data_IF_780480625770
#
_entry.id   IF_780480625770
#
_cell.length_a   1.000
_cell.length_b   1.000
_cell.length_c   1.000
_cell.angle_alpha   90.00
_cell.angle_beta   90.00
_cell.angle_gamma   90.00
#
_symmetry.space_group_name_H-M   'P 1'
#
loop_
_entity.id
_entity.type
_entity.pdbx_description
1 polymer ?
#
# COMPACT_ATOMS: atom_id res chain seq x y z
N UNK A 1 0.30 4.02 14.40
CA UNK A 1 -0.62 4.79 13.64
C UNK A 1 -1.70 4.92 13.89
N UNK A 2 -2.81 5.68 13.29
CA UNK A 2 -4.37 5.28 14.21
C UNK A 2 -5.01 5.34 13.18
N UNK A 3 -6.01 4.85 11.81
CA UNK A 3 -6.57 4.60 11.22
C UNK A 3 -7.54 5.70 10.83
N UNK A 4 -7.10 5.96 9.24
CA UNK A 4 -7.51 7.31 8.76
C UNK A 4 -8.70 7.30 8.13
N UNK A 5 -9.64 8.19 8.09
CA UNK A 5 -10.86 8.27 7.41
C UNK A 5 -11.16 8.68 6.36
N UNK A 6 -9.98 9.63 6.34
CA UNK A 6 -9.58 10.33 4.47
C UNK A 6 -8.16 10.00 3.84
N UNK A 7 -8.15 9.97 2.61
CA UNK A 7 -6.83 10.13 2.19
C UNK A 7 -5.97 11.20 2.57
N UNK A 8 -4.64 10.75 2.85
CA UNK A 8 -3.90 11.62 3.53
C UNK A 8 -2.82 11.96 1.72
N UNK A 9 -2.47 13.24 1.49
CA UNK A 9 -1.85 14.09 0.41
C UNK A 9 -0.35 13.89 1.19
N UNK A 10 0.51 14.18 -0.03
CA UNK A 10 1.74 14.95 0.78
C UNK A 10 1.36 16.42 -0.09
N UNK A 11 2.09 17.29 0.71
CA UNK A 11 2.43 18.95 1.12
C UNK A 11 3.26 18.87 0.96
N UNK A 12 3.43 19.75 -0.32
CA UNK A 12 5.02 20.19 -0.51
C UNK A 12 4.87 22.05 -0.09
N UNK A 13 5.84 23.05 -0.27
CA UNK A 13 5.57 24.20 -0.13
C UNK A 13 5.02 24.94 -1.72
N UNK A 14 4.77 24.38 -2.15
CA UNK A 14 4.01 24.75 -3.64
C UNK A 14 2.73 23.99 -3.76
N UNK A 15 2.05 23.91 -2.74
CA UNK A 15 0.60 22.94 -2.71
C UNK A 15 1.06 21.96 -2.78
N UNK A 16 -0.28 20.87 -2.62
CA UNK A 16 -0.73 19.84 -2.27
C UNK A 16 -0.01 18.74 -3.70
N UNK A 17 0.46 18.11 -4.14
CA UNK A 17 0.60 17.25 -5.19
C UNK A 17 -0.13 16.31 -4.90
N UNK A 18 -1.19 15.11 -6.31
CA UNK A 18 -1.42 13.96 -6.46
C UNK A 18 -1.07 12.80 -5.94
N UNK A 19 0.03 12.78 -5.08
CA UNK A 19 0.75 11.73 -4.50
C UNK A 19 -0.50 11.80 -2.87
N UNK A 20 -0.40 10.51 -2.69
CA UNK A 20 -1.08 9.92 -1.64
C UNK A 20 0.21 9.67 -0.56
N UNK A 21 -0.30 9.70 0.67
CA UNK A 21 0.88 8.76 1.78
C UNK A 21 0.10 8.01 2.03
N UNK A 22 -1.07 8.12 2.66
CA UNK A 22 -2.52 6.84 2.71
C UNK A 22 -3.12 7.11 1.63
N UNK A 23 -3.63 5.91 1.44
CA UNK A 23 -4.90 5.84 1.06
C UNK A 23 -5.87 5.14 1.67
N UNK A 24 -7.49 5.82 1.51
CA UNK A 24 -8.08 4.94 2.49
C UNK A 24 -9.30 4.32 1.46
N UNK A 25 -9.50 3.06 1.80
CA UNK A 25 -10.59 2.49 1.00
C UNK A 25 -11.79 2.02 2.56
N UNK A 26 -12.48 1.99 1.37
CA UNK A 26 -14.00 1.64 2.62
C UNK A 26 -14.82 0.47 1.88
N UNK A 27 -15.07 -1.09 2.87
CA UNK A 27 -15.45 -1.64 2.18
C UNK A 27 -16.95 -1.81 2.87
N UNK A 28 -18.20 -1.78 1.91
CA UNK A 28 -19.17 -2.50 2.74
C UNK A 28 -19.96 -3.45 3.53
N UNK A 29 -18.83 -4.45 2.82
CA UNK A 29 -19.23 -6.13 3.46
C UNK A 29 -17.81 -6.20 3.23
N UNK A 30 -17.49 -7.75 3.70
CA UNK A 30 -16.41 -8.70 3.68
C UNK A 30 -15.87 -8.74 2.16
N UNK A 31 -14.55 -8.28 2.03
CA UNK A 31 -14.40 -8.00 0.35
C UNK A 31 -12.67 -8.94 0.41
N UNK A 32 -13.19 -10.09 -0.69
CA UNK A 32 -11.38 -10.35 -1.20
C UNK A 32 -10.91 -9.63 -1.90
N UNK A 33 -9.60 -9.17 -2.10
CA UNK A 33 -8.87 -8.90 -2.69
C UNK A 33 -7.58 -9.78 -2.79
N UNK A 34 -7.12 -9.19 -4.28
CA UNK A 34 -6.15 -9.78 -4.65
C UNK A 34 -4.75 -8.49 -4.66
N UNK A 35 -3.60 -8.65 -3.94
CA UNK A 35 -2.41 -7.99 -3.94
C UNK A 35 -1.75 -9.04 -4.61
N UNK A 36 -0.80 -7.73 -6.06
CA UNK A 36 0.26 -8.25 -6.65
C UNK A 36 1.49 -7.14 -6.38
N UNK A 37 2.73 -7.62 -6.45
CA UNK A 37 3.77 -6.43 -6.19
C UNK A 37 4.40 -6.62 -7.97
N UNK A 38 4.41 -6.07 -8.83
CA UNK A 38 4.78 -5.77 -10.14
C UNK A 38 6.57 -5.52 -10.21
N UNK A 39 6.95 -4.48 -9.46
CA UNK A 39 8.12 -4.03 -9.54
C UNK A 39 8.56 -3.58 -8.36
N UNK A 40 9.61 -3.48 -8.35
CA UNK A 40 10.62 -2.70 -7.37
C UNK A 40 12.06 -2.20 -7.50
N UNK A 41 12.28 -0.98 -7.50
CA UNK A 41 13.76 -0.35 -7.86
C UNK A 41 14.35 0.41 -6.94
N UNK A 42 14.27 0.13 -5.66
CA UNK A 42 14.41 1.33 -4.30
C UNK A 42 15.50 0.65 -4.24
N UNK A 43 16.37 1.08 -3.77
CA UNK A 43 17.79 1.04 -2.81
C UNK A 43 17.49 -0.13 -1.13
N UNK A 44 16.02 0.76 -0.96
CA UNK A 44 15.47 -0.21 0.53
C UNK A 44 15.02 -0.87 -0.05
N UNK A 45 14.52 -1.94 0.97
CA UNK A 45 13.50 -3.35 0.87
C UNK A 45 12.08 -2.33 1.11
N UNK A 46 11.14 -2.21 -0.04
CA UNK A 46 10.24 -1.62 -0.40
C UNK A 46 8.99 -2.51 -0.27
N UNK A 47 7.81 -2.38 0.31
CA UNK A 47 6.39 -2.75 0.59
C UNK A 47 5.56 -2.31 1.01
N UNK A 48 4.55 -2.90 0.95
CA UNK A 48 2.97 -2.20 0.93
C UNK A 48 2.51 -2.55 2.26
N UNK A 49 1.68 -1.61 3.27
CA UNK A 49 1.48 -1.75 4.22
C UNK A 49 -0.39 -1.82 4.28
N UNK A 50 -0.88 -2.78 4.68
CA UNK A 50 -2.69 -2.77 4.91
C UNK A 50 -2.87 -2.71 6.54
N UNK A 51 -3.58 -1.68 6.53
CA UNK A 51 -3.86 -1.65 7.84
C UNK A 51 -5.62 -1.60 8.21
N UNK A 52 -6.05 -2.29 8.61
CA UNK A 52 -7.70 -2.58 8.71
C UNK A 52 -7.89 -2.06 9.99
N UNK A 53 -9.48 -1.43 10.22
CA UNK A 53 -10.20 -0.95 11.12
C UNK A 53 -10.80 -2.83 12.14
N UNK A 54 -11.21 -3.29 10.99
CA UNK A 54 -12.14 -4.38 11.30
C UNK A 54 -10.87 -5.84 11.28
N UNK A 55 -9.79 -5.76 10.61
CA UNK A 55 -8.66 -6.29 10.07
C UNK A 55 -8.34 -7.27 8.74
N UNK A 56 -7.80 -8.02 8.52
CA UNK A 56 -7.23 -9.19 7.56
C UNK A 56 -7.52 -10.42 7.63
N UNK A 57 -7.64 -11.70 7.21
CA UNK A 57 -7.03 -12.93 6.94
C UNK A 57 -6.07 -13.32 5.81
N UNK A 58 -5.35 -14.00 5.87
CA UNK A 58 -4.01 -14.37 4.92
C UNK A 58 -5.13 -15.82 4.68
N UNK A 59 -5.17 -16.82 3.75
CA UNK A 59 -4.95 -17.54 3.24
C UNK A 59 -4.62 -18.66 4.78
N UNK A 60 -6.45 -18.80 5.54
CA UNK A 60 -6.70 -19.42 6.89
C UNK A 60 -5.91 -19.15 7.89
N UNK A 61 -4.95 -18.25 7.92
CA UNK A 61 -4.30 -17.13 8.88
C UNK A 61 -5.41 -16.91 10.21
N UNK A 62 -4.92 -16.90 11.32
CA UNK A 62 -5.42 -15.84 12.07
C UNK A 62 -5.55 -14.69 11.57
N UNK A 63 -6.52 -13.76 12.25
CA UNK A 63 -7.06 -12.49 12.17
C UNK A 63 -6.27 -11.53 12.20
N UNK A 64 -5.91 -10.39 12.04
CA UNK A 64 -4.72 -9.37 11.87
C UNK A 64 -5.17 -8.19 11.36
N UNK A 65 -4.27 -7.17 12.51
CA UNK A 65 -4.79 -5.78 11.93
C UNK A 65 -4.17 -5.24 11.42
N UNK A 66 -2.77 -5.54 10.77
CA UNK A 66 -2.03 -5.33 9.87
C UNK A 66 -1.70 -6.13 8.97
N UNK A 67 -1.11 -6.07 7.85
CA UNK A 67 -0.38 -6.74 6.84
C UNK A 67 0.63 -6.05 5.98
N UNK A 68 1.55 -6.88 6.24
CA UNK A 68 3.04 -6.09 4.89
C UNK A 68 3.13 -6.48 4.46
N UNK A 69 3.60 -6.41 3.25
CA UNK A 69 4.21 -7.47 2.15
C UNK A 69 5.34 -7.19 1.18
N UNK A 70 6.11 -7.64 1.26
CA UNK A 70 7.49 -6.83 1.06
C UNK A 70 7.52 -7.44 -0.85
N UNK A 71 8.11 -6.51 -1.28
CA UNK A 71 8.67 -6.87 -2.77
C UNK A 71 10.06 -7.85 -3.09
N UNK A 72 10.82 -7.73 -2.41
CA UNK A 72 11.73 -9.09 -2.04
C UNK A 72 11.12 -10.10 -2.23
N UNK A 73 9.99 -10.18 -1.57
CA UNK A 73 9.37 -11.80 -1.77
C UNK A 73 8.29 -11.82 -2.88
N UNK A 74 8.70 -10.99 -3.84
CA UNK A 74 7.55 -10.53 -5.25
C UNK A 74 8.01 -12.04 -6.38
N UNK A 75 6.71 -12.54 -6.18
CA UNK A 75 6.22 -13.53 -7.11
C UNK A 75 5.04 -14.43 -6.41
N UNK A 76 4.81 -13.82 -5.59
CA UNK A 76 3.13 -14.45 -4.84
C UNK A 76 2.16 -13.46 -5.35
N UNK A 77 1.26 -13.63 -5.66
CA UNK A 77 -0.01 -13.29 -5.53
C UNK A 77 -0.69 -12.99 -4.25
N UNK A 78 -1.07 -12.11 -2.96
CA UNK A 78 -1.58 -13.06 -2.34
C UNK A 78 -3.28 -12.48 -1.75
N UNK A 79 -3.92 -13.78 -1.97
CA UNK A 79 -5.11 -13.34 -1.87
C UNK A 79 -5.80 -12.93 0.01
N UNK A 80 -5.90 -11.62 0.11
CA UNK A 80 -6.74 -11.35 1.57
C UNK A 80 -8.03 -11.22 1.74
N UNK A 81 -8.71 -11.51 2.83
CA UNK A 81 -9.84 -11.83 3.40
C UNK A 81 -9.71 -9.73 3.86
N UNK A 82 -10.09 -8.96 3.40
CA UNK A 82 -10.80 -7.80 4.44
C UNK A 82 -12.16 -7.74 5.34
N UNK A 83 -12.25 -7.53 6.28
CA UNK A 83 -13.29 -7.66 6.75
C UNK A 83 -13.82 -5.57 6.87
N UNK A 84 -15.39 -5.73 6.68
CA UNK A 84 -15.90 -4.72 6.73
C UNK A 84 -15.23 -3.53 7.09
N UNK A 85 -14.98 -2.28 6.74
CA UNK A 85 -14.70 -1.26 7.47
C UNK A 85 -14.07 -0.45 6.89
N UNK A 86 -13.13 0.54 7.44
CA UNK A 86 -11.69 1.11 6.76
C UNK A 86 -10.74 0.38 6.38
N UNK A 87 -9.94 0.83 5.12
CA UNK A 87 -8.66 0.12 5.12
C UNK A 87 -8.11 1.31 5.14
N UNK A 88 -6.74 1.18 5.48
CA UNK A 88 -5.84 2.25 5.09
C UNK A 88 -4.57 1.05 4.42
N UNK A 89 -3.84 2.18 3.29
CA UNK A 89 -3.15 1.42 2.47
C UNK A 89 -1.73 2.51 2.54
N UNK A 90 -0.70 2.04 2.50
CA UNK A 90 0.39 2.91 2.17
C UNK A 90 1.77 2.26 1.90
N UNK A 91 2.81 2.90 1.62
CA UNK A 91 4.20 2.12 1.24
C UNK A 91 4.93 2.54 2.26
N UNK A 92 5.78 0.99 2.35
CA UNK A 92 6.47 0.95 3.15
C UNK A 92 8.46 0.38 2.92
N UNK A 93 9.24 1.26 3.89
CA UNK A 93 10.19 0.53 3.51
C UNK A 93 11.22 0.10 4.37
N UNK A 94 12.18 -1.17 4.59
CA UNK A 94 13.08 -0.99 5.53
C UNK A 94 14.23 -0.52 5.50
N UNK A 95 15.30 -0.32 5.85
CA UNK A 95 16.40 -0.50 5.88
C UNK A 95 17.09 -0.44 7.07
N UNK A 96 18.19 -1.28 7.25
CA UNK A 96 18.93 -2.00 8.47
C UNK A 96 17.93 -2.22 9.83
N UNK A 97 17.14 -3.10 9.39
CA UNK A 97 15.97 -3.85 9.94
C UNK A 97 14.90 -2.77 10.62
N UNK A 98 15.05 -1.24 10.15
CA UNK A 98 14.00 -0.11 10.51
C UNK A 98 13.01 -0.01 9.93
N UNK A 99 11.63 -0.30 9.67
CA UNK A 99 10.92 -0.04 9.12
C UNK A 99 10.61 1.46 8.99
N UNK A 100 10.52 2.19 7.91
CA UNK A 100 9.61 3.37 7.76
C UNK A 100 8.52 3.46 6.89
N UNK A 101 8.17 4.50 7.07
CA UNK A 101 6.54 4.88 5.93
C UNK A 101 6.57 6.57 5.83
N UNK A 102 5.87 6.75 5.03
CA UNK A 102 5.56 8.40 4.86
C UNK A 102 6.71 9.41 5.09
N UNK A 103 8.24 8.72 4.43
CA UNK A 103 9.57 9.67 4.47
C UNK A 103 8.61 10.94 4.13
N UNK A 104 9.17 12.20 3.65
CA UNK A 104 9.14 13.65 3.19
C UNK A 104 8.69 13.52 1.49
N UNK A 105 9.59 12.70 0.79
CA UNK A 105 9.52 12.50 -0.60
C UNK A 105 8.91 10.90 -0.75
N UNK A 106 8.34 10.16 0.08
CA UNK A 106 7.40 9.66 -0.41
C UNK A 106 5.77 9.65 -0.27
N UNK A 107 5.64 8.55 -1.67
CA UNK A 107 4.09 8.92 -1.41
C UNK A 107 3.67 7.70 -2.76
N UNK A 108 2.24 7.52 -3.11
CA UNK A 108 1.76 6.92 -4.24
C UNK A 108 0.74 7.94 -5.40
N UNK A 109 1.22 7.53 -6.48
CA UNK A 109 0.22 7.89 -7.57
C UNK A 109 -0.96 6.98 -8.15
N UNK A 110 -2.29 6.77 -7.51
CA UNK A 110 -3.13 5.95 -7.92
C UNK A 110 -4.23 5.85 -9.27
N UNK A 111 -3.78 4.70 -10.07
CA UNK A 111 -4.65 4.36 -11.23
C UNK A 111 -5.73 3.36 -11.10
N UNK A 112 -6.96 4.01 -11.35
CA UNK A 112 -7.88 3.25 -11.14
C UNK A 112 -8.21 2.31 -12.59
N UNK A 113 -8.45 1.38 -12.53
CA UNK A 113 -8.40 -0.48 -13.25
C UNK A 113 -9.81 -0.56 -13.32
N UNK A 114 -10.39 -1.53 -14.38
CA UNK A 114 -11.54 -2.33 -14.40
C UNK A 114 -12.09 -3.12 -13.07
N UNK A 115 -10.82 -3.72 -12.45
CA UNK A 115 -11.69 -4.50 -11.49
C UNK A 115 -10.01 -3.89 -10.01
N UNK A 116 -10.21 -2.75 -9.99
CA UNK A 116 -9.49 -2.10 -8.75
C UNK A 116 -8.41 -0.90 -8.78
N UNK A 117 -7.53 -1.30 -8.20
CA UNK A 117 -6.28 0.14 -8.41
C UNK A 117 -5.04 -0.25 -8.73
N UNK A 118 -4.36 0.14 -9.26
CA UNK A 118 -2.83 0.18 -9.06
C UNK A 118 -2.03 1.54 -8.55
N UNK A 119 -1.18 1.21 -7.91
CA UNK A 119 -0.42 1.97 -7.26
C UNK A 119 0.81 2.17 -8.10
N UNK A 120 1.66 3.38 -7.93
CA UNK A 120 2.92 4.07 -8.77
C UNK A 120 3.22 4.65 -7.42
N UNK A 121 4.55 4.00 -6.69
CA UNK A 121 5.16 4.40 -5.28
C UNK A 121 6.61 5.44 -5.87
N UNK A 122 6.27 5.84 -4.69
CA UNK A 122 7.55 7.06 -5.21
C UNK A 122 8.35 6.60 -3.23
N UNK A 123 9.45 6.49 -3.39
CA UNK A 123 9.91 6.77 -1.78
C UNK A 123 11.27 7.97 -1.81
N UNK A 124 11.68 8.49 -2.33
CA UNK A 124 13.00 9.05 -2.92
C UNK A 124 14.42 8.75 -3.06
N UNK A 125 14.54 7.16 -2.73
CA UNK A 125 15.70 6.63 -2.68
C UNK A 125 15.64 6.00 -4.15
N UNK A 126 14.66 6.16 -4.77
CA UNK A 126 15.24 5.16 -6.41
C UNK A 126 16.52 5.52 -7.17
N UNK A 127 17.00 4.80 -7.51
CA UNK A 127 18.32 5.14 -8.60
C UNK A 127 18.04 6.29 -9.47
N UNK A 128 16.90 5.99 -10.41
CA UNK A 128 16.10 6.88 -11.41
C UNK A 128 15.11 7.65 -10.51
N UNK A 129 15.21 8.88 -11.24
CA UNK A 129 14.14 9.75 -10.59
C UNK A 129 12.20 8.89 -11.20
N UNK A 130 12.22 8.21 -11.14
CA UNK A 130 11.28 7.14 -11.35
C UNK A 130 10.31 6.44 -10.32
N UNK A 131 9.58 5.66 -10.72
CA UNK A 131 8.53 4.96 -9.89
C UNK A 131 9.38 3.84 -9.15
N UNK A 132 9.85 4.09 -8.20
CA UNK A 132 10.17 2.78 -6.81
C UNK A 132 9.73 1.44 -6.76
N UNK A 133 8.39 1.52 -6.73
CA UNK A 133 7.40 0.45 -6.85
C UNK A 133 6.20 0.75 -7.00
N UNK A 134 6.01 -0.62 -7.94
CA UNK A 134 4.63 -0.74 -8.62
C UNK A 134 3.81 -2.17 -7.87
N UNK A 135 2.86 -1.88 -7.67
CA UNK A 135 1.74 -2.82 -6.99
C UNK A 135 -0.04 -2.90 -7.32
N UNK A 136 -0.57 -4.00 -7.29
CA UNK A 136 -1.97 -3.15 -7.90
C UNK A 136 -2.89 -4.42 -6.38
N UNK A 137 -3.86 -3.88 -6.43
CA UNK A 137 -5.00 -4.50 -5.59
C UNK A 137 -6.26 -4.80 -6.32
N UNK A 138 -7.01 -6.38 -6.68
CA UNK A 138 -7.99 -6.53 -7.57
C UNK A 138 -8.80 -6.65 -6.68
N UNK A 139 -10.05 -6.14 -6.98
CA UNK A 139 -11.47 -6.50 -5.63
C UNK A 139 -11.97 -7.29 -6.73
N UNK A 140 -12.24 -9.18 -6.17
CA UNK A 140 -12.86 -10.44 -6.54
C UNK A 140 -14.36 -10.03 -5.98
N UNK A 141 -14.93 -10.55 -6.83
CA UNK A 141 -16.58 -10.50 -6.92
C UNK A 141 -17.03 -11.94 -6.13
#
# INVERSE_FOLDING_TARGET
MQIKKKKEFRVLDSGLEDMIRTDVVHFSHDQLIQLKIHHSASSRRQGVALRSENGFMLEGSDKVATVILWADEACVEHTIKCFEGTVNLFNVWEEERMLGYHDRLSGMRIEKSQTGFIYHCHDGYSKDKDVSMIFSISLLS
#
